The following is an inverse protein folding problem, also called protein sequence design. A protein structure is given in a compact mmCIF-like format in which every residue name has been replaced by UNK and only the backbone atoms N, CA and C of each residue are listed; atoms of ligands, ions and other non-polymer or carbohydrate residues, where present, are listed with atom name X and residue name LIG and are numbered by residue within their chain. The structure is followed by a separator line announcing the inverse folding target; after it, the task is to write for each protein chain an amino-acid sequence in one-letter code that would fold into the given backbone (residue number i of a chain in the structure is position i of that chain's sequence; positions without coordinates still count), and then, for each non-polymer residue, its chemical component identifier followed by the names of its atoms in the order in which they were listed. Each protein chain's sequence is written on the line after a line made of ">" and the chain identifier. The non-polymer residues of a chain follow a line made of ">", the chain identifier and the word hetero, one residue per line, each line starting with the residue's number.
data_IF_720782769699
#
_entry.id   IF_720782769699
#
_cell.length_a   1.000
_cell.length_b   1.000
_cell.length_c   1.000
_cell.angle_alpha   90.00
_cell.angle_beta   90.00
_cell.angle_gamma   90.00
#
_symmetry.space_group_name_H-M   'P 1'
#
loop_
_entity.id
_entity.type
_entity.pdbx_description
1 polymer ?
#
# COMPACT_ATOMS: atom_id res chain seq x y z
N UNK A 1 -21.02 24.01 35.36
CA UNK A 1 -22.35 24.31 35.73
C UNK A 1 -22.50 23.99 33.75
N UNK A 2 -22.43 25.11 32.92
CA UNK A 2 -22.05 24.54 31.56
C UNK A 2 -21.02 23.79 31.12
N UNK A 3 -19.68 23.79 31.73
CA UNK A 3 -19.41 22.91 31.05
C UNK A 3 -19.78 21.35 31.68
N UNK A 4 -20.22 20.98 32.63
CA UNK A 4 -20.36 19.82 33.32
C UNK A 4 -21.89 19.06 32.14
N UNK A 5 -22.74 19.97 32.08
CA UNK A 5 -23.93 20.04 30.97
C UNK A 5 -23.32 19.59 29.80
N UNK A 6 -22.65 20.20 29.05
CA UNK A 6 -21.55 19.87 28.35
C UNK A 6 -20.98 18.40 28.33
N UNK A 7 -20.00 18.25 29.16
CA UNK A 7 -19.49 17.10 29.20
C UNK A 7 -20.31 15.93 29.79
N UNK A 8 -21.68 15.84 30.34
CA UNK A 8 -22.51 15.25 30.35
C UNK A 8 -23.04 14.48 29.03
N UNK A 9 -23.54 15.81 27.93
CA UNK A 9 -24.39 14.75 26.60
C UNK A 9 -23.14 14.36 26.28
N UNK A 10 -21.83 14.77 26.31
CA UNK A 10 -20.48 14.49 25.86
C UNK A 10 -20.44 13.01 26.28
N UNK A 11 -20.48 12.50 27.00
CA UNK A 11 -19.94 11.29 28.02
C UNK A 11 -21.44 10.68 26.86
N UNK A 12 -22.43 10.62 27.06
CA UNK A 12 -23.85 10.33 26.60
C UNK A 12 -23.80 9.89 25.39
N UNK A 13 -23.40 10.93 24.25
CA UNK A 13 -22.87 10.46 23.07
C UNK A 13 -21.92 9.68 22.31
N UNK A 14 -20.82 9.87 23.59
CA UNK A 14 -19.47 8.93 23.22
C UNK A 14 -19.84 7.26 23.90
N UNK A 15 -20.76 7.03 24.72
CA UNK A 15 -21.46 6.01 25.52
C UNK A 15 -22.07 5.16 24.14
N UNK A 16 -22.69 5.73 23.70
CA UNK A 16 -23.68 5.58 22.23
C UNK A 16 -22.99 5.18 21.36
N UNK A 17 -22.47 5.91 20.69
CA UNK A 17 -21.61 5.91 19.40
C UNK A 17 -20.41 4.96 19.97
N UNK A 18 -20.01 4.75 20.68
CA UNK A 18 -18.85 3.70 21.10
C UNK A 18 -19.22 2.00 20.66
N UNK A 19 -21.24 2.00 21.97
CA UNK A 19 -21.54 0.60 21.44
C UNK A 19 -21.64 0.40 19.99
N UNK A 20 -22.49 1.66 19.62
CA UNK A 20 -22.74 1.37 18.02
C UNK A 20 -21.65 1.03 17.03
N UNK A 21 -19.98 1.75 17.37
CA UNK A 21 -19.26 0.99 16.28
C UNK A 21 -18.44 -0.34 16.95
N UNK A 22 -18.59 -0.56 18.61
CA UNK A 22 -18.46 -1.92 18.69
C UNK A 22 -19.25 -3.14 18.19
N UNK A 23 -20.69 -2.91 18.06
CA UNK A 23 -21.17 -3.43 17.36
C UNK A 23 -21.30 -3.84 16.07
N UNK A 24 -20.67 -2.88 15.35
CA UNK A 24 -20.58 -2.80 13.73
C UNK A 24 -19.30 -3.12 13.61
N UNK A 25 -18.19 -3.23 14.29
CA UNK A 25 -16.42 -3.33 14.02
C UNK A 25 -16.59 -5.32 14.59
N UNK A 26 -17.71 -5.34 15.41
CA UNK A 26 -17.91 -7.06 16.02
C UNK A 26 -18.93 -7.82 14.74
N UNK A 27 -19.62 -7.23 14.47
CA UNK A 27 -20.93 -7.94 13.39
C UNK A 27 -19.95 -8.47 12.01
N UNK A 28 -19.88 -9.95 12.21
CA UNK A 28 -19.45 -10.58 11.16
C UNK A 28 -20.18 -9.61 9.46
N UNK A 29 -21.32 -9.45 9.73
CA UNK A 29 -22.86 -9.17 8.52
C UNK A 29 -22.32 -7.96 8.40
N UNK A 30 -21.77 -7.12 8.96
CA UNK A 30 -21.23 -5.73 8.44
C UNK A 30 -19.40 -5.78 7.75
N UNK A 31 -18.74 -6.12 8.43
CA UNK A 31 -17.15 -6.48 8.25
C UNK A 31 -17.07 -7.37 6.83
N UNK A 32 -18.05 -8.49 6.70
CA UNK A 32 -17.59 -9.28 6.07
C UNK A 32 -17.59 -8.74 4.52
N UNK A 33 -18.92 -8.25 4.01
CA UNK A 33 -19.75 -7.57 2.85
C UNK A 33 -18.32 -6.10 2.65
N UNK A 34 -17.86 -5.73 3.90
CA UNK A 34 -17.76 -4.46 3.54
C UNK A 34 -16.17 -4.66 3.43
N UNK A 35 -15.38 -5.90 3.83
CA UNK A 35 -13.85 -6.22 3.91
C UNK A 35 -13.80 -6.75 1.90
N UNK A 36 -14.84 -7.40 1.66
CA UNK A 36 -15.10 -8.06 0.24
C UNK A 36 -15.88 -7.19 -0.81
N UNK A 37 -15.93 -6.06 -0.57
CA UNK A 37 -16.50 -4.59 -1.49
C UNK A 37 -14.74 -4.17 -1.60
N UNK A 38 -14.53 -3.67 -0.73
CA UNK A 38 -12.60 -2.53 -0.55
C UNK A 38 -12.12 -4.10 -1.21
N UNK A 39 -11.73 -5.46 -0.80
CA UNK A 39 -10.57 -6.34 -1.39
C UNK A 39 -11.31 -6.19 -3.34
N UNK A 40 -12.42 -5.88 -3.54
CA UNK A 40 -12.85 -6.17 -5.08
C UNK A 40 -12.39 -4.73 -5.40
N UNK A 41 -12.60 -3.62 -4.26
CA UNK A 41 -12.47 -2.27 -5.26
C UNK A 41 -11.06 -1.95 -5.29
N UNK A 42 -10.41 -2.61 -4.67
CA UNK A 42 -8.31 -1.94 -4.63
C UNK A 42 -8.05 -3.40 -6.04
N UNK A 43 -8.63 -4.42 -5.90
CA UNK A 43 -7.86 -5.57 -7.04
C UNK A 43 -8.22 -4.88 -8.50
N UNK A 44 -9.58 -4.45 -8.44
CA UNK A 44 -9.61 -3.19 -10.07
C UNK A 44 -8.99 -2.10 -9.98
N UNK A 45 -9.04 -1.15 -9.18
CA UNK A 45 -7.96 -0.39 -9.18
C UNK A 45 -6.26 -0.50 -9.27
N UNK A 46 -5.30 -1.81 -9.02
CA UNK A 46 -4.72 -2.25 -9.13
C UNK A 46 -4.49 -2.88 -10.52
N UNK A 47 -5.82 -3.59 -11.15
CA UNK A 47 -5.79 -3.81 -12.87
C UNK A 47 -5.76 -2.32 -13.32
N UNK A 48 -6.47 -1.30 -13.44
CA UNK A 48 -6.35 -0.34 -13.43
C UNK A 48 -5.10 0.22 -13.36
N UNK A 49 -4.49 0.80 -12.83
CA UNK A 49 -2.98 1.47 -12.56
C UNK A 49 -2.09 0.42 -13.46
N UNK A 50 -2.22 -0.90 -13.41
CA UNK A 50 -1.12 -1.72 -14.37
C UNK A 50 -1.89 -1.10 -15.82
N UNK A 51 -2.97 -0.94 -16.06
CA UNK A 51 -2.98 -0.89 -17.62
C UNK A 51 -2.35 0.57 -18.16
N UNK A 52 -3.06 1.37 -17.33
CA UNK A 52 -2.69 2.82 -17.48
C UNK A 52 -1.20 2.61 -17.13
N UNK A 53 -0.47 2.75 -16.79
CA UNK A 53 0.97 1.86 -17.00
C UNK A 53 1.61 1.33 -17.54
N UNK A 54 1.09 0.41 -18.40
CA UNK A 54 1.55 -0.27 -19.39
C UNK A 54 1.11 0.74 -20.96
N UNK A 55 0.14 1.42 -20.72
CA UNK A 55 -0.50 2.01 -22.32
C UNK A 55 0.27 3.66 -22.27
N UNK A 56 1.02 4.24 -21.02
CA UNK A 56 1.85 4.86 -20.96
C UNK A 56 2.89 4.77 -21.42
N UNK A 57 3.09 3.29 -20.88
CA UNK A 57 4.47 2.85 -21.67
C UNK A 57 4.97 2.43 -22.88
N UNK A 58 4.02 2.02 -23.41
CA UNK A 58 3.96 1.59 -24.81
C UNK A 58 3.43 3.32 -25.71
N UNK A 59 3.17 4.44 -25.34
CA UNK A 59 3.15 5.57 -25.84
C UNK A 59 4.55 6.09 -25.54
N UNK A 60 5.55 5.30 -25.23
CA UNK A 60 7.14 5.83 -24.95
C UNK A 60 7.32 6.56 -23.80
N UNK A 61 6.81 6.94 -22.53
CA UNK A 61 6.58 7.36 -22.01
C UNK A 61 6.98 6.13 -20.66
N UNK A 62 8.24 7.12 -20.09
CA UNK A 62 9.11 6.22 -19.06
C UNK A 62 8.16 6.46 -17.38
N UNK A 63 7.80 4.88 -17.13
CA UNK A 63 7.07 5.04 -16.05
C UNK A 63 7.81 5.03 -14.53
N UNK A 64 7.53 5.45 -13.41
CA UNK A 64 8.38 4.96 -12.19
C UNK A 64 8.52 3.81 -11.86
N UNK A 65 8.05 3.00 -12.10
CA UNK A 65 8.28 1.66 -12.36
C UNK A 65 9.04 1.24 -13.44
N UNK A 66 9.02 1.78 -14.76
CA UNK A 66 9.99 1.39 -15.35
C UNK A 66 11.70 1.76 -14.67
N UNK A 67 11.64 3.01 -13.92
CA UNK A 67 12.52 4.24 -13.48
C UNK A 67 13.00 2.76 -12.39
N UNK A 68 12.34 2.20 -11.48
CA UNK A 68 12.34 1.59 -10.17
C UNK A 68 13.10 0.08 -10.61
N UNK A 69 12.63 -0.65 -11.71
CA UNK A 69 13.38 -1.97 -12.54
C UNK A 69 14.58 -1.18 -13.10
N UNK A 70 14.73 -0.32 -13.54
CA UNK A 70 16.02 -0.43 -14.57
C UNK A 70 17.08 0.04 -13.34
N UNK A 71 16.80 0.52 -11.50
CA UNK A 71 17.68 0.91 -10.89
C UNK A 71 17.83 -0.68 -10.49
N UNK A 72 17.28 -1.37 -10.54
CA UNK A 72 17.42 -2.69 -9.57
C UNK A 72 18.31 -2.95 -10.61
N UNK A 73 17.88 -3.01 -11.85
CA UNK A 73 19.01 -3.75 -12.46
C UNK A 73 20.44 -3.61 -12.61
N UNK A 74 20.31 -1.97 -12.51
CA UNK A 74 21.71 -1.68 -12.52
C UNK A 74 22.64 -1.87 -11.48
N UNK A 75 21.89 -1.73 -10.17
CA UNK A 75 22.36 -2.02 -8.83
C UNK A 75 22.95 -3.94 -9.10
N UNK A 76 22.61 -4.42 -9.77
CA UNK A 76 22.70 -6.31 -10.19
C UNK A 76 23.59 -6.20 -10.99
N UNK A 77 24.03 -5.50 -11.84
CA UNK A 77 25.29 -5.58 -12.63
C UNK A 77 26.11 -4.83 -12.27
N UNK A 78 26.20 -3.99 -11.50
CA UNK A 78 26.96 -3.61 -10.39
C UNK A 78 27.98 -4.51 -9.59
N UNK A 79 26.90 -4.90 -9.00
CA UNK A 79 27.43 -6.01 -7.78
C UNK A 79 28.04 -7.77 -8.95
N UNK A 80 27.52 -7.82 -9.93
CA UNK A 80 28.11 -8.68 -11.07
C UNK A 80 29.70 -8.25 -11.09
N UNK A 81 29.89 -7.12 -11.61
CA UNK A 81 31.07 -6.84 -12.03
C UNK A 81 32.06 -6.94 -10.65
N UNK A 82 31.52 -6.43 -9.51
CA UNK A 82 32.29 -6.38 -8.39
C UNK A 82 32.86 -7.85 -8.18
N UNK A 83 32.06 -9.13 -8.06
CA UNK A 83 31.96 -10.19 -7.89
C UNK A 83 33.25 -10.77 -8.78
N UNK A 84 33.10 -10.19 -10.45
CA UNK A 84 34.50 -10.62 -11.14
C UNK A 84 35.61 -9.73 -11.22
N UNK A 85 35.72 -8.60 -10.83
CA UNK A 85 36.58 -8.44 -10.62
C UNK A 85 37.74 -8.86 -9.53
N UNK A 86 37.07 -9.03 -7.98
CA UNK A 86 37.29 -9.78 -7.23
C UNK A 86 38.05 -11.38 -7.40
N UNK A 87 37.22 -11.86 -8.18
CA UNK A 87 37.60 -13.10 -8.98
C UNK A 87 38.84 -13.04 -10.09
N UNK A 88 39.26 -11.82 -10.65
CA UNK A 88 40.12 -11.57 -11.62
C UNK A 88 41.31 -11.40 -10.29
N UNK A 89 41.12 -10.52 -9.59
CA UNK A 89 42.04 -10.28 -8.99
C UNK A 89 42.71 -11.52 -7.87
N UNK A 90 41.63 -12.34 -7.37
CA UNK A 90 42.36 -13.43 -6.46
C UNK A 90 43.04 -14.55 -7.91
N UNK A 91 42.58 -14.28 -9.10
CA UNK A 91 43.14 -15.22 -10.23
C UNK A 91 44.59 -14.65 -10.71
N UNK A 92 44.61 -13.56 -10.80
CA UNK A 92 46.01 -12.89 -11.33
C UNK A 92 47.23 -12.83 -9.68
N UNK A 93 47.22 -13.16 -8.49
CA UNK A 93 47.91 -13.07 -7.40
C UNK A 93 48.29 -14.39 -7.48
#
# INVERSE_FOLDING_TARGET
>A
MIWDTWKKGFDAWESATAKLMEEMLKSPAVLWPSGAMLTGAMKAKTAYDRAVSQWVGAAGVATKRDQERMLHAIHQLESKLLDLEEKLSQKNA
#
